data_IF_012723554527
#
_entry.id   IF_012723554527
#
_cell.length_a   1.000
_cell.length_b   1.000
_cell.length_c   1.000
_cell.angle_alpha   90.00
_cell.angle_beta   90.00
_cell.angle_gamma   90.00
#
_symmetry.space_group_name_H-M   'P 1'
#
loop_
_entity.id
_entity.type
_entity.pdbx_description
1 polymer ?
#
# COMPACT_ATOMS: atom_id res chain seq x y z
N UNK A 1 -17.66 -17.10 -11.61
CA UNK A 1 -16.80 -16.61 -11.23
C UNK A 1 -17.54 -14.74 -11.27
N UNK A 2 -17.44 -13.92 -10.71
CA UNK A 2 -17.84 -13.15 -10.49
C UNK A 2 -18.82 -12.14 -9.12
N UNK A 3 -19.20 -11.03 -9.21
CA UNK A 3 -20.24 -10.70 -7.67
C UNK A 3 -21.67 -10.91 -7.68
N UNK A 4 -22.31 -11.14 -7.18
CA UNK A 4 -23.64 -11.80 -7.04
C UNK A 4 -24.15 -11.21 -6.18
N UNK A 5 -25.44 -10.76 -6.67
CA UNK A 5 -26.39 -9.67 -5.50
C UNK A 5 -27.41 -10.50 -5.19
N UNK A 6 -27.82 -10.27 -3.81
CA UNK A 6 -29.47 -10.81 -3.19
C UNK A 6 -29.71 -10.00 -2.37
N UNK A 7 -31.00 -10.61 -1.56
CA UNK A 7 -31.85 -9.56 -0.74
C UNK A 7 -32.44 -8.50 -1.35
N UNK A 8 -33.23 -7.57 -0.68
CA UNK A 8 -33.88 -6.89 -0.81
C UNK A 8 -33.28 -5.65 -2.20
N UNK A 9 -34.25 -4.67 -3.39
CA UNK A 9 -33.66 -3.84 -4.09
C UNK A 9 -33.25 -2.85 -3.44
N UNK A 10 -34.22 -2.35 -1.88
CA UNK A 10 -33.72 -0.75 -1.21
C UNK A 10 -32.38 -1.76 0.27
N UNK A 11 -31.90 -2.59 -0.28
CA UNK A 11 -30.84 -3.65 1.08
C UNK A 11 -30.06 -4.31 0.57
N UNK A 12 -29.70 -4.35 -1.06
CA UNK A 12 -29.21 -5.29 -1.55
C UNK A 12 -27.78 -6.10 -0.78
N UNK A 13 -27.53 -7.26 -0.54
CA UNK A 13 -26.17 -7.72 -0.26
C UNK A 13 -25.57 -8.50 -1.65
N UNK A 14 -24.48 -8.41 -1.23
CA UNK A 14 -23.57 -8.73 -2.46
C UNK A 14 -22.06 -9.83 -1.96
N UNK A 15 -21.78 -11.00 -2.44
CA UNK A 15 -21.27 -11.56 -2.54
C UNK A 15 -19.92 -11.64 -3.69
N UNK A 16 -18.77 -12.32 -3.65
CA UNK A 16 -17.99 -12.78 -4.92
C UNK A 16 -17.42 -13.99 -4.67
N UNK A 17 -17.92 -14.27 -6.26
CA UNK A 17 -17.08 -15.68 -5.97
C UNK A 17 -15.89 -15.60 -7.23
N UNK A 18 -14.73 -16.14 -6.84
CA UNK A 18 -13.49 -15.60 -7.10
C UNK A 18 -12.35 -16.59 -7.70
N UNK A 19 -11.90 -17.08 -8.37
CA UNK A 19 -10.65 -17.79 -8.62
C UNK A 19 -9.32 -17.43 -8.33
N UNK A 20 -9.04 -19.05 -7.60
CA UNK A 20 -7.60 -18.53 -6.69
C UNK A 20 -5.97 -19.02 -7.44
N UNK A 21 -5.49 -18.66 -6.96
CA UNK A 21 -4.32 -18.88 -7.64
C UNK A 21 -3.82 -20.49 -8.45
N UNK A 22 -4.70 -21.21 -7.96
CA UNK A 22 -4.46 -23.14 -8.23
C UNK A 22 -5.53 -23.14 -8.68
N UNK A 23 -6.32 -22.41 -9.72
CA UNK A 23 -7.27 -22.04 -10.23
C UNK A 23 -8.51 -22.43 -9.80
N UNK A 24 -9.13 -22.94 -8.37
CA UNK A 24 -9.80 -23.38 -7.94
C UNK A 24 -10.80 -22.37 -7.36
N UNK A 25 -11.85 -22.23 -6.68
CA UNK A 25 -13.01 -21.47 -6.37
C UNK A 25 -12.96 -20.91 -4.97
N UNK A 26 -13.18 -19.38 -4.76
CA UNK A 26 -13.41 -18.61 -3.47
C UNK A 26 -14.82 -17.85 -3.56
N UNK A 27 -15.40 -18.25 -2.08
CA UNK A 27 -16.18 -17.68 -1.79
C UNK A 27 -16.10 -16.51 -1.18
N UNK A 28 -16.04 -14.90 -1.13
CA UNK A 28 -15.86 -13.67 -0.19
C UNK A 28 -17.11 -12.93 -0.04
N UNK A 29 -17.68 -12.56 0.99
CA UNK A 29 -18.68 -12.09 1.16
C UNK A 29 -18.31 -10.83 2.47
N UNK A 30 -18.97 -9.95 2.30
CA UNK A 30 -18.56 -8.76 3.26
C UNK A 30 -19.36 -8.65 4.12
N UNK A 31 -19.56 -8.85 5.89
CA UNK A 31 -20.93 -8.77 6.42
C UNK A 31 -20.13 -7.75 7.53
N UNK A 32 -21.13 -6.63 7.44
CA UNK A 32 -20.49 -5.23 8.34
C UNK A 32 -19.36 -4.59 8.09
N UNK A 33 -18.10 -4.97 9.03
CA UNK A 33 -17.22 -5.09 9.32
C UNK A 33 -15.93 -5.69 8.72
N UNK A 34 -16.23 -7.06 8.92
CA UNK A 34 -15.33 -8.56 8.64
C UNK A 34 -15.30 -8.86 6.78
N UNK A 35 -14.94 -9.49 6.44
CA UNK A 35 -14.71 -10.16 5.35
C UNK A 35 -14.73 -11.53 5.83
N UNK A 36 -15.53 -12.70 5.26
CA UNK A 36 -15.77 -14.19 5.33
C UNK A 36 -15.46 -14.34 4.19
N UNK A 37 -14.55 -15.52 3.76
CA UNK A 37 -14.02 -16.20 3.18
C UNK A 37 -13.62 -17.70 2.97
N UNK A 38 -14.32 -18.44 2.49
CA UNK A 38 -13.85 -20.05 1.96
C UNK A 38 -13.28 -20.59 0.66
N UNK A 39 -12.80 -21.37 0.71
CA UNK A 39 -12.28 -22.20 -0.60
C UNK A 39 -13.11 -23.14 -0.60
N UNK A 40 -13.74 -23.13 -1.97
CA UNK A 40 -15.30 -24.01 -2.37
C UNK A 40 -14.57 -25.25 -3.37
N UNK A 41 -15.02 -26.48 -2.82
CA UNK A 41 -14.56 -27.80 -2.67
C UNK A 41 -16.09 -28.40 -3.50
N UNK A 42 -16.06 -29.22 -3.94
CA UNK A 42 -16.95 -30.14 -4.84
C UNK A 42 -17.94 -30.66 -3.74
N UNK A 43 -19.21 -30.77 -3.63
CA UNK A 43 -20.20 -31.65 -2.26
C UNK A 43 -20.74 -32.27 -2.93
N UNK A 44 -20.73 -32.75 -4.40
CA UNK A 44 -21.54 -33.78 -4.97
C UNK A 44 -23.07 -32.89 -5.54
N UNK A 45 -23.92 -33.11 -6.34
CA UNK A 45 -25.11 -32.75 -6.90
C UNK A 45 -25.26 -31.51 -7.22
N UNK A 46 -23.55 -31.08 -7.94
CA UNK A 46 -23.54 -29.92 -8.67
C UNK A 46 -23.24 -28.85 -7.26
N UNK A 47 -23.32 -29.23 -6.13
CA UNK A 47 -23.11 -28.17 -4.68
C UNK A 47 -21.46 -28.07 -4.88
N UNK A 48 -20.86 -26.69 -4.54
CA UNK A 48 -19.68 -26.06 -4.35
C UNK A 48 -20.03 -25.95 -2.67
N UNK A 49 -18.90 -26.08 -1.60
CA UNK A 49 -19.00 -25.91 -0.23
C UNK A 49 -18.02 -25.76 0.24
N UNK A 50 -17.89 -24.41 1.16
CA UNK A 50 -16.72 -23.95 1.96
C UNK A 50 -16.79 -23.87 3.09
N UNK A 51 -16.22 -24.23 3.85
CA UNK A 51 -15.68 -23.73 5.28
C UNK A 51 -15.30 -22.12 5.49
N UNK A 52 -15.98 -21.50 6.06
CA UNK A 52 -15.75 -20.01 6.26
C UNK A 52 -14.67 -19.55 7.89
N UNK A 53 -14.22 -18.40 7.27
CA UNK A 53 -13.49 -18.10 8.31
C UNK A 53 -14.01 -16.64 8.22
N UNK A 54 -13.68 -15.63 9.14
CA UNK A 54 -13.09 -14.55 9.52
C UNK A 54 -11.99 -14.07 9.07
N UNK A 55 -11.54 -12.98 8.25
CA UNK A 55 -10.20 -12.63 7.60
C UNK A 55 -9.55 -11.68 8.77
N UNK A 56 -9.77 -11.49 9.32
CA UNK A 56 -9.69 -10.58 11.01
C UNK A 56 -8.55 -11.33 11.52
N UNK A 57 -9.52 -12.29 12.22
CA UNK A 57 -9.44 -13.19 13.46
C UNK A 57 -8.86 -14.48 12.87
N UNK A 58 -9.09 -15.16 11.58
CA UNK A 58 -9.14 -17.12 11.06
C UNK A 58 -10.00 -17.77 11.66
N UNK A 59 -11.07 -16.99 12.99
CA UNK A 59 -12.20 -17.57 13.49
C UNK A 59 -13.06 -17.85 12.84
N UNK A 60 -13.38 -19.66 12.86
CA UNK A 60 -14.38 -20.11 11.86
C UNK A 60 -16.07 -19.45 12.29
N UNK A 61 -16.50 -19.12 11.10
CA UNK A 61 -17.87 -18.81 11.11
C UNK A 61 -19.07 -19.35 10.79
N UNK A 62 -18.89 -20.20 10.29
CA UNK A 62 -19.61 -21.71 9.64
C UNK A 62 -19.34 -22.25 8.21
N UNK A 63 -20.24 -23.01 7.66
CA UNK A 63 -20.29 -23.48 6.16
C UNK A 63 -21.18 -22.36 5.15
N UNK A 64 -20.52 -22.39 4.37
CA UNK A 64 -21.72 -21.95 2.69
C UNK A 64 -21.19 -23.27 1.60
N UNK A 65 -22.48 -23.70 1.19
CA UNK A 65 -22.55 -24.25 0.22
C UNK A 65 -23.36 -23.12 -1.08
N UNK A 66 -22.94 -23.33 -2.30
CA UNK A 66 -23.36 -22.71 -3.65
C UNK A 66 -23.55 -23.33 -4.34
N UNK A 67 -24.57 -23.23 -5.52
CA UNK A 67 -24.92 -24.11 -6.89
C UNK A 67 -25.36 -23.20 -7.89
N UNK A 68 -24.67 -23.03 -8.86
CA UNK A 68 -24.95 -22.57 -10.26
C UNK A 68 -26.62 -23.06 -10.43
N UNK A 69 -27.25 -22.37 -10.93
CA UNK A 69 -28.32 -22.58 -12.01
C UNK A 69 -28.05 -22.15 -13.43
N UNK A 70 -27.76 -22.83 -13.98
CA UNK A 70 -27.94 -22.52 -15.31
C UNK A 70 -28.60 -21.87 -16.25
N UNK A 71 -29.96 -22.66 -16.14
CA UNK A 71 -31.22 -21.76 -17.19
C UNK A 71 -31.37 -20.18 -16.60
N UNK A 72 -31.33 -20.15 -15.24
CA UNK A 72 -31.38 -18.66 -15.09
C UNK A 72 -30.35 -17.80 -14.73
N UNK A 73 -28.82 -18.14 -14.81
CA UNK A 73 -27.98 -17.93 -14.66
C UNK A 73 -27.51 -17.19 -13.44
N UNK A 74 -28.20 -18.20 -12.42
CA UNK A 74 -28.06 -17.58 -10.49
C UNK A 74 -27.53 -18.21 -10.08
N UNK A 75 -26.36 -17.96 -9.24
CA UNK A 75 -26.21 -18.39 -7.83
C UNK A 75 -27.58 -18.94 -6.77
N UNK A 76 -28.11 -20.53 -6.52
CA UNK A 76 -28.25 -20.41 -5.09
C UNK A 76 -27.53 -20.70 -4.00
N UNK A 77 -27.43 -20.10 -2.69
CA UNK A 77 -26.49 -20.55 -1.77
C UNK A 77 -27.36 -20.66 -0.48
N UNK A 78 -26.50 -21.22 0.68
CA UNK A 78 -27.21 -21.49 1.88
C UNK A 78 -26.23 -21.63 3.01
N UNK A 79 -26.34 -20.65 3.71
CA UNK A 79 -25.17 -20.44 4.81
C UNK A 79 -25.78 -21.37 6.36
N UNK A 80 -24.67 -22.39 6.93
CA UNK A 80 -25.19 -23.04 8.26
C UNK A 80 -23.65 -22.41 8.77
N UNK A 81 -24.54 -22.01 10.13
CA UNK A 81 -24.03 -21.00 11.09
C UNK A 81 -22.98 -22.15 11.75
N UNK A 82 -21.93 -21.81 12.44
CA UNK A 82 -21.09 -22.43 13.49
C UNK A 82 -21.73 -22.95 14.58
N UNK A 83 -21.84 -24.32 14.86
CA UNK A 83 -22.48 -25.29 15.71
C UNK A 83 -23.76 -25.51 15.37
N UNK A 84 -24.61 -25.46 14.26
CA UNK A 84 -26.34 -25.40 13.90
C UNK A 84 -25.80 -26.56 13.06
N UNK A 85 -26.57 -27.69 12.91
CA UNK A 85 -26.44 -28.89 12.08
C UNK A 85 -27.26 -28.68 10.99
N UNK A 86 -28.17 -28.00 10.90
CA UNK A 86 -29.36 -27.56 9.86
C UNK A 86 -28.88 -26.42 9.18
N UNK A 87 -28.64 -26.54 7.32
CA UNK A 87 -28.43 -25.30 6.81
C UNK A 87 -29.89 -24.35 6.79
N UNK A 88 -29.54 -22.92 6.65
CA UNK A 88 -30.12 -21.80 6.27
C UNK A 88 -30.88 -21.84 5.40
N UNK A 89 -32.09 -20.75 4.82
CA UNK A 89 -32.99 -21.11 3.91
C UNK A 89 -32.05 -20.55 2.68
N UNK A 90 -32.40 -20.90 1.26
CA UNK A 90 -31.79 -21.19 0.35
C UNK A 90 -31.56 -19.17 -0.56
N UNK A 91 -30.45 -18.78 -0.45
CA UNK A 91 -30.54 -17.41 -1.10
C UNK A 91 -30.08 -17.46 -2.68
N UNK A 92 -31.19 -17.07 -3.24
CA UNK A 92 -31.12 -16.74 -4.96
C UNK A 92 -30.37 -14.98 -5.13
N UNK A 93 -29.34 -15.68 -5.96
CA UNK A 93 -28.17 -14.49 -6.01
C UNK A 93 -28.51 -13.98 -7.91
N UNK A 94 -28.30 -12.99 -7.50
CA UNK A 94 -28.26 -12.77 -9.29
C UNK A 94 -26.88 -12.01 -9.61
N UNK A 95 -26.28 -12.15 -11.03
CA UNK A 95 -25.15 -11.84 -11.15
C UNK A 95 -24.95 -10.43 -11.34
N UNK A 96 -24.26 -9.56 -10.86
CA UNK A 96 -24.44 -8.07 -10.71
C UNK A 96 -23.89 -8.05 -12.05
N UNK A 97 -24.58 -7.28 -12.76
CA UNK A 97 -24.31 -6.77 -14.44
C UNK A 97 -23.62 -5.71 -14.37
N UNK A 98 -22.09 -5.72 -13.27
CA UNK A 98 -21.64 -4.78 -13.54
C UNK A 98 -20.49 -4.90 -14.32
N UNK A 99 -20.81 -3.86 -15.85
CA UNK A 99 -20.04 -3.57 -16.71
C UNK A 99 -18.41 -3.33 -15.67
N UNK A 100 -17.26 -3.91 -15.81
CA UNK A 100 -15.88 -2.87 -14.68
C UNK A 100 -15.67 -2.61 -15.57
N UNK A 101 -15.85 -0.96 -15.32
CA UNK A 101 -15.10 0.25 -16.16
C UNK A 101 -13.96 -0.36 -17.04
N UNK A 102 -13.43 -0.54 -18.09
CA UNK A 102 -12.20 -1.00 -19.09
C UNK A 102 -10.92 -0.12 -18.32
N UNK A 103 -11.60 1.66 -17.65
CA UNK A 103 -10.26 2.40 -17.67
C UNK A 103 -9.96 2.64 -15.98
N UNK A 104 -10.85 1.78 -15.48
CA UNK A 104 -11.03 1.63 -14.11
C UNK A 104 -9.24 0.26 -14.02
N UNK A 105 -9.15 -0.49 -15.16
CA UNK A 105 -8.28 -1.32 -14.88
C UNK A 105 -6.66 -1.43 -14.97
N UNK A 106 -5.56 -1.91 -14.10
CA UNK A 106 -4.29 -1.80 -13.97
C UNK A 106 -4.00 -2.32 -15.33
N UNK A 107 -2.57 -1.14 -15.93
CA UNK A 107 -2.62 -1.63 -16.84
C UNK A 107 -1.08 -2.90 -16.68
N UNK A 108 -1.18 -3.16 -18.23
CA UNK A 108 -0.07 -4.70 -17.62
C UNK A 108 1.63 -4.39 -17.13
N UNK A 109 1.73 -3.08 -16.69
CA UNK A 109 3.10 -2.49 -16.19
C UNK A 109 2.81 -2.48 -15.13
N UNK A 110 2.16 -2.94 -14.39
CA UNK A 110 1.22 -2.50 -12.83
C UNK A 110 1.06 -1.45 -12.64
N UNK A 111 1.06 -0.33 -13.86
CA UNK A 111 0.41 1.24 -13.39
C UNK A 111 -0.28 2.11 -14.16
N UNK A 112 -1.31 2.39 -13.74
CA UNK A 112 -2.64 2.57 -14.39
C UNK A 112 -2.71 4.75 -14.27
N UNK A 113 -3.40 5.18 -15.32
CA UNK A 113 -3.62 6.94 -15.16
C UNK A 113 -5.18 6.04 -15.06
N UNK A 114 -5.98 7.35 -14.25
CA UNK A 114 -6.99 7.04 -13.75
C UNK A 114 -7.93 8.66 -13.72
N UNK A 115 -7.97 9.48 -14.90
CA UNK A 115 -8.31 10.74 -15.30
C UNK A 115 -9.66 11.25 -14.76
N UNK A 116 -9.78 12.02 -14.43
CA UNK A 116 -11.72 12.40 -13.70
C UNK A 116 -11.50 11.09 -12.92
N UNK A 117 -10.96 10.82 -12.17
CA UNK A 117 -11.63 9.54 -11.33
C UNK A 117 -12.63 9.98 -9.98
N UNK A 118 -12.16 11.15 -9.73
CA UNK A 118 -13.27 11.70 -8.58
C UNK A 118 -13.51 13.61 -9.61
N UNK A 119 -14.60 14.07 -8.92
CA UNK A 119 -15.08 15.41 -9.54
C UNK A 119 -14.23 16.57 -8.49
N UNK A 120 -13.33 17.02 -9.71
CA UNK A 120 -12.00 18.20 -9.38
C UNK A 120 -12.43 19.29 -8.60
N UNK A 121 -14.10 19.65 -8.41
CA UNK A 121 -14.41 21.00 -7.79
C UNK A 121 -14.48 20.48 -6.45
N UNK A 122 -14.96 19.52 -6.01
CA UNK A 122 -14.95 18.80 -4.93
C UNK A 122 -13.48 18.45 -4.69
N UNK A 123 -12.88 17.57 -5.26
CA UNK A 123 -10.73 17.64 -4.98
C UNK A 123 -10.52 18.90 -4.36
N UNK A 124 -10.78 19.83 -5.16
CA UNK A 124 -10.44 21.06 -4.59
C UNK A 124 -10.67 21.64 -3.61
N UNK A 125 -11.98 21.66 -3.48
CA UNK A 125 -12.69 21.89 -2.21
C UNK A 125 -11.95 21.38 -0.90
N UNK A 126 -11.86 19.84 -0.66
CA UNK A 126 -11.36 18.87 0.20
C UNK A 126 -9.81 19.31 0.27
N UNK A 127 -9.69 19.30 -0.60
CA UNK A 127 -7.88 19.91 -0.52
C UNK A 127 -7.69 21.22 0.42
N UNK A 128 -8.54 21.93 0.37
CA UNK A 128 -8.43 23.55 1.20
C UNK A 128 -9.20 22.71 2.76
N UNK A 129 -9.81 22.08 2.53
CA UNK A 129 -10.18 21.71 4.09
C UNK A 129 -8.79 20.62 4.68
N UNK A 130 -8.65 20.57 3.87
CA UNK A 130 -7.17 19.49 4.38
C UNK A 130 -5.98 20.07 4.51
N UNK A 131 -5.66 21.07 3.65
CA UNK A 131 -4.95 22.11 4.00
C UNK A 131 -5.16 23.13 5.52
N UNK A 132 -6.21 23.51 5.66
CA UNK A 132 -6.46 23.99 6.86
C UNK A 132 -6.30 23.40 8.04
N UNK A 133 -6.71 21.82 8.08
CA UNK A 133 -6.99 20.98 9.29
C UNK A 133 -5.45 20.80 9.36
N UNK A 134 -4.23 21.03 8.31
CA UNK A 134 -2.80 20.56 8.56
C UNK A 134 -2.44 21.41 9.36
N UNK A 135 -2.64 22.69 8.95
CA UNK A 135 -1.83 24.21 9.44
C UNK A 135 -2.23 24.22 10.76
N UNK A 136 -3.44 23.83 11.47
CA UNK A 136 -4.22 24.24 12.53
C UNK A 136 -3.39 22.96 13.68
N UNK A 137 -2.69 21.89 13.10
CA UNK A 137 -2.60 20.97 13.94
C UNK A 137 -0.70 21.05 13.23
N UNK A 138 -0.16 21.70 13.04
CA UNK A 138 1.22 21.41 13.07
C UNK A 138 2.03 21.62 14.18
N UNK A 139 2.62 20.77 14.69
CA UNK A 139 3.92 20.57 15.68
C UNK A 139 2.55 19.73 16.63
N UNK A 140 1.42 19.73 16.61
CA UNK A 140 0.66 18.43 17.61
C UNK A 140 0.66 17.62 17.61
N UNK A 141 0.77 16.43 17.88
CA UNK A 141 0.38 14.96 17.98
C UNK A 141 -0.61 14.44 16.91
N UNK A 142 -1.38 15.21 16.81
CA UNK A 142 -2.36 14.95 15.36
C UNK A 142 -1.88 14.31 13.88
N UNK A 143 -0.78 15.29 13.50
CA UNK A 143 0.08 15.02 12.25
C UNK A 143 1.25 14.59 12.67
N UNK A 144 1.46 13.65 11.90
CA UNK A 144 2.84 12.87 12.00
C UNK A 144 3.48 13.46 11.05
N UNK A 145 4.73 13.99 11.45
CA UNK A 145 5.29 14.34 10.06
C UNK A 145 6.09 13.47 9.51
N UNK A 146 6.56 12.70 8.46
CA UNK A 146 7.07 11.91 7.34
C UNK A 146 8.32 12.82 6.64
N UNK A 147 8.82 12.01 5.94
CA UNK A 147 10.51 12.15 5.15
C UNK A 147 9.91 13.38 3.93
N UNK A 148 11.05 14.06 3.86
CA UNK A 148 10.53 15.37 2.69
C UNK A 148 9.48 16.01 3.34
N UNK A 149 9.65 16.85 4.48
CA UNK A 149 8.59 17.51 4.65
C UNK A 149 7.30 17.50 4.70
N UNK A 150 6.66 16.54 4.32
CA UNK A 150 5.12 16.52 4.16
C UNK A 150 4.48 15.49 5.83
N UNK A 151 3.03 15.99 6.27
CA UNK A 151 2.38 15.84 6.76
C UNK A 151 1.49 14.66 6.51
N UNK A 152 0.57 13.74 7.28
CA UNK A 152 0.22 12.47 7.52
C UNK A 152 -1.47 13.31 8.18
N UNK A 153 -2.50 13.29 7.06
CA UNK A 153 -4.12 13.59 7.53
C UNK A 153 -5.04 12.60 7.10
N UNK A 154 -4.98 11.45 8.28
CA UNK A 154 -5.77 10.44 7.83
C UNK A 154 -7.15 10.46 8.01
N UNK A 155 -8.05 10.80 6.78
CA UNK A 155 -9.35 10.65 6.21
C UNK A 155 -10.06 10.13 6.75
N UNK A 156 -10.28 8.84 6.28
CA UNK A 156 -10.68 7.63 6.87
C UNK A 156 -10.29 6.64 7.51
N UNK A 157 -10.35 5.45 8.53
CA UNK A 157 -9.91 4.79 9.22
C UNK A 157 -9.98 4.95 10.67
N UNK A 158 -9.24 3.74 11.53
CA UNK A 158 -9.11 3.84 12.60
C UNK A 158 -8.28 5.65 13.76
N UNK A 159 -7.30 6.02 12.56
CA UNK A 159 -6.66 7.16 12.98
C UNK A 159 -7.41 8.34 12.45
N UNK A 160 -8.35 8.88 12.16
CA UNK A 160 -9.11 9.85 11.16
C UNK A 160 -10.15 10.60 12.13
N UNK A 161 -10.37 9.99 13.26
CA UNK A 161 -11.33 10.60 14.07
C UNK A 161 -10.89 12.47 14.62
N UNK A 162 -10.21 12.75 14.63
CA UNK A 162 -10.38 14.13 14.76
C UNK A 162 -9.79 15.34 13.27
N UNK A 163 -9.49 14.97 11.87
CA UNK A 163 -10.21 14.88 10.91
C UNK A 163 -11.52 14.86 10.53
N UNK A 164 -12.49 14.04 10.64
CA UNK A 164 -14.14 13.63 10.67
C UNK A 164 -14.57 14.66 11.57
N UNK A 165 -14.10 14.59 12.33
CA UNK A 165 -14.66 15.53 13.93
C UNK A 165 -14.95 16.88 12.93
N UNK A 166 -13.41 17.75 12.52
CA UNK A 166 -13.41 18.87 12.13
C UNK A 166 -14.22 19.07 10.91
N UNK A 167 -14.01 17.97 9.83
CA UNK A 167 -14.71 17.80 8.65
C UNK A 167 -16.31 17.93 8.79
N UNK A 168 -16.82 17.54 9.81
CA UNK A 168 -18.14 17.83 10.14
C UNK A 168 -18.59 19.17 10.70
N UNK A 169 -17.82 19.93 11.34
CA UNK A 169 -18.52 21.46 11.69
C UNK A 169 -17.64 22.48 10.69
N UNK A 170 -16.95 21.81 9.36
CA UNK A 170 -15.94 22.77 8.39
C UNK A 170 -16.91 23.17 7.97
N UNK A 171 -17.11 24.49 7.36
CA UNK A 171 -18.28 25.39 6.42
C UNK A 171 -18.81 24.82 5.15
N UNK A 172 -18.06 23.89 4.92
CA UNK A 172 -17.85 22.99 3.75
C UNK A 172 -18.28 21.34 3.82
N UNK A 173 -18.63 21.18 4.73
CA UNK A 173 -18.44 19.96 5.59
C UNK A 173 -19.47 19.05 4.50
N UNK A 174 -21.11 18.76 4.19
CA UNK A 174 -21.60 18.34 3.16
C UNK A 174 -20.26 18.30 2.14
N UNK A 175 -20.21 18.98 1.55
CA UNK A 175 -19.08 18.45 0.17
C UNK A 175 -17.51 17.56 0.53
N UNK A 176 -17.52 18.00 1.60
CA UNK A 176 -16.26 17.30 2.14
C UNK A 176 -16.38 15.73 2.20
N UNK A 177 -17.24 15.66 2.89
CA UNK A 177 -18.05 14.10 3.14
C UNK A 177 -18.63 13.37 1.92
N UNK A 178 -19.42 14.56 1.13
CA UNK A 178 -19.80 13.95 0.29
C UNK A 178 -18.59 13.11 -1.00
N UNK A 179 -17.45 14.00 -0.71
CA UNK A 179 -16.03 13.85 -1.96
C UNK A 179 -15.53 12.40 -1.51
N UNK A 180 -15.50 12.31 0.19
CA UNK A 180 -14.98 10.79 0.78
C UNK A 180 -15.54 9.98 0.41
N UNK A 181 -17.02 9.85 0.42
CA UNK A 181 -18.06 8.83 -0.09
C UNK A 181 -18.28 8.51 -1.37
N UNK A 182 -17.50 9.75 -2.22
CA UNK A 182 -17.57 9.41 -3.56
C UNK A 182 -16.11 8.79 -4.03
N UNK A 183 -15.53 9.08 -3.31
CA UNK A 183 -13.91 8.55 -3.73
C UNK A 183 -14.04 7.14 -3.00
N UNK A 184 -14.67 7.09 -1.76
CA UNK A 184 -14.44 5.18 -1.78
C UNK A 184 -15.37 4.49 -1.96
N UNK A 185 -16.52 5.01 -3.28
CA UNK A 185 -17.15 4.20 -4.22
C UNK A 185 -16.23 3.93 -5.21
N UNK A 186 -15.89 5.03 -6.17
CA UNK A 186 -14.72 5.21 -6.55
C UNK A 186 -13.75 3.76 -6.68
N UNK A 187 -13.02 4.21 -5.70
CA UNK A 187 -12.27 2.66 -5.34
C UNK A 187 -12.42 1.75 -4.70
N UNK A 188 -13.90 1.45 -4.36
CA UNK A 188 -14.53 -0.13 -4.21
C UNK A 188 -14.44 -0.89 -6.15
N UNK A 189 -14.98 0.28 -6.99
CA UNK A 189 -15.27 -0.06 -8.44
C UNK A 189 -13.59 -0.12 -9.12
N UNK A 190 -12.39 0.28 -8.24
CA UNK A 190 -10.83 0.30 -8.65
C UNK A 190 -10.83 -1.23 -8.82
N UNK A 191 -11.60 -1.54 -6.81
CA UNK A 191 -10.82 -2.65 -6.78
C UNK A 191 -11.44 -4.11 -7.65
N UNK A 192 -13.09 -4.05 -7.74
CA UNK A 192 -13.58 -4.89 -8.15
C UNK A 192 -13.53 -5.26 -9.61
N UNK A 193 -12.89 -3.80 -10.57
CA UNK A 193 -12.35 -3.76 -11.88
C UNK A 193 -11.22 -4.40 -11.68
N UNK A 194 -10.65 -4.96 -10.77
CA UNK A 194 -9.08 -5.55 -10.41
C UNK A 194 -9.21 -6.73 -9.48
N UNK A 195 -10.39 -7.33 -9.84
CA UNK A 195 -10.30 -8.46 -8.90
C UNK A 195 -10.55 -8.24 -7.03
N UNK A 196 -10.05 -7.33 -6.64
CA UNK A 196 -9.62 -7.12 -5.56
C UNK A 196 -10.72 -6.48 -4.26
N UNK A 197 -10.15 -6.08 -3.36
CA UNK A 197 -10.96 -4.97 -2.51
C UNK A 197 -10.52 -4.14 -1.80
N UNK A 198 -10.58 -2.93 -2.05
CA UNK A 198 -10.83 -1.49 -1.15
C UNK A 198 -10.12 -1.97 0.12
N UNK A 199 -9.37 -0.74 0.53
CA UNK A 199 -9.20 -0.53 2.00
C UNK A 199 -10.28 0.50 2.41
N UNK A 200 -10.61 0.90 4.20
CA UNK A 200 -11.07 1.80 4.42
C UNK A 200 -10.42 2.77 4.81
N UNK A 201 -9.07 2.31 5.00
CA UNK A 201 -7.87 3.31 5.33
C UNK A 201 -7.56 4.26 4.15
N UNK A 202 -7.93 6.01 4.29
CA UNK A 202 -7.24 6.88 3.67
C UNK A 202 -6.05 8.12 3.93
N UNK A 203 -5.16 8.03 3.38
CA UNK A 203 -4.19 8.99 4.65
C UNK A 203 -4.33 10.34 2.77
N UNK A 204 -4.16 11.48 3.43
CA UNK A 204 -3.62 12.41 2.34
C UNK A 204 -2.32 12.90 2.98
N UNK A 205 -1.52 13.21 2.06
CA UNK A 205 -0.35 13.66 2.65
C UNK A 205 -0.23 14.92 2.27
N UNK A 206 0.35 16.04 2.97
CA UNK A 206 0.02 17.78 2.60
C UNK A 206 1.91 18.18 2.45
N UNK A 207 2.04 18.76 1.19
CA UNK A 207 3.53 19.43 1.12
C UNK A 207 4.21 18.24 0.71
N UNK A 208 4.82 18.64 -0.14
CA UNK A 208 6.32 17.80 -0.77
C UNK A 208 7.72 18.60 -1.03
N UNK A 209 8.04 18.99 -0.14
CA UNK A 209 9.24 20.41 -0.49
C UNK A 209 10.27 19.56 -0.84
N UNK A 210 11.01 18.21 -0.79
CA UNK A 210 11.76 17.56 -0.94
C UNK A 210 10.85 16.08 -1.54
N UNK A 211 11.91 15.41 -2.38
CA UNK A 211 11.52 14.39 -3.16
C UNK A 211 11.65 13.36 -1.82
N UNK A 212 10.67 12.43 -2.18
CA UNK A 212 10.67 10.94 -1.15
C UNK A 212 12.19 9.93 -1.68
N UNK A 213 12.88 9.44 -1.01
CA UNK A 213 13.67 8.48 -1.52
C UNK A 213 12.61 7.26 -2.35
N UNK A 214 13.74 6.44 -3.50
CA UNK A 214 13.16 5.29 -3.66
C UNK A 214 12.14 4.00 -3.04
N UNK A 215 11.15 3.88 -3.04
CA UNK A 215 11.18 2.34 -1.79
C UNK A 215 10.27 1.89 -2.59
N UNK A 216 9.65 0.68 -1.72
CA UNK A 216 8.41 0.05 -1.86
C UNK A 216 7.54 0.23 -0.72
N UNK A 217 6.01 0.48 -0.36
CA UNK A 217 5.68 0.45 0.74
C UNK A 217 4.32 -0.35 0.46
N UNK A 218 4.18 -1.09 -0.31
CA UNK A 218 3.20 -2.40 -0.52
C UNK A 218 3.83 -3.66 -0.28
N UNK A 219 2.34 -3.99 0.49
CA UNK A 219 2.45 -6.16 0.44
C UNK A 219 2.09 -6.43 -1.00
N UNK A 220 2.63 -7.96 -0.99
CA UNK A 220 2.06 -8.63 -2.25
C UNK A 220 0.96 -8.50 -2.62
N UNK A 221 0.35 -8.02 -3.63
CA UNK A 221 -0.80 -8.24 -4.66
C UNK A 221 -1.90 -6.79 -3.85
N UNK A 222 -1.35 -5.74 -2.95
CA UNK A 222 -1.95 -4.63 -2.85
C UNK A 222 -1.52 -3.68 -4.18
N UNK A 223 -2.38 -2.95 -4.38
CA UNK A 223 -2.10 -1.91 -5.10
C UNK A 223 -2.56 -0.14 -4.44
N UNK A 224 -1.61 0.16 -4.73
CA UNK A 224 -1.73 1.74 -4.29
C UNK A 224 -2.61 2.90 -5.26
N UNK A 225 -3.48 3.99 -4.73
CA UNK A 225 -4.57 4.82 -5.92
C UNK A 225 -3.82 5.67 -5.03
N UNK A 226 -3.19 6.72 -5.65
CA UNK A 226 -2.98 7.96 -5.64
C UNK A 226 -3.60 9.34 -6.17
N UNK A 227 -4.77 9.67 -5.95
CA UNK A 227 -5.66 10.68 -6.15
C UNK A 227 -5.15 12.14 -5.89
N UNK A 228 -5.03 13.17 -6.85
CA UNK A 228 -4.40 14.64 -6.53
C UNK A 228 -5.47 15.81 -6.29
N UNK A 229 -5.61 15.94 -5.35
CA UNK A 229 -6.38 17.31 -4.85
C UNK A 229 -5.82 17.97 -5.09
N UNK A 230 -4.59 18.59 -5.75
CA UNK A 230 -3.97 19.71 -6.00
C UNK A 230 -3.32 20.00 -7.62
N UNK A 231 -3.24 20.66 -8.33
CA UNK A 231 -2.36 20.37 -9.38
C UNK A 231 -1.06 19.77 -9.04
N UNK A 232 -0.44 19.21 -9.35
CA UNK A 232 0.55 18.25 -9.69
C UNK A 232 1.57 17.12 -10.25
N UNK A 233 2.64 17.25 -10.05
CA UNK A 233 3.76 16.14 -10.64
C UNK A 233 3.34 15.00 -10.60
N UNK A 234 2.90 13.57 -11.02
CA UNK A 234 3.40 12.36 -10.80
C UNK A 234 3.95 12.06 -9.82
N UNK A 235 3.43 10.58 -8.95
CA UNK A 235 4.19 10.09 -8.64
C UNK A 235 5.62 9.25 -9.58
N UNK A 236 6.80 9.45 -8.93
CA UNK A 236 7.58 9.15 -9.83
C UNK A 236 7.93 7.66 -9.60
N UNK A 237 8.26 6.89 -10.33
CA UNK A 237 8.40 5.03 -10.59
C UNK A 237 9.31 4.66 -11.30
N UNK A 238 10.00 3.52 -10.94
CA UNK A 238 11.46 2.93 -11.60
C UNK A 238 10.33 2.66 -12.97
N UNK A 239 11.54 3.30 -13.60
CA UNK A 239 11.00 2.69 -15.64
C UNK A 239 10.94 1.74 -16.05
N UNK A 240 9.55 1.00 -16.06
CA UNK A 240 9.63 -0.37 -15.93
C UNK A 240 10.04 -0.67 -17.45
N UNK A 241 10.52 -0.25 -18.52
CA UNK A 241 11.41 -0.24 -19.69
C UNK A 241 12.62 0.02 -19.61
N UNK A 242 13.10 0.04 -18.24
CA UNK A 242 15.09 0.26 -17.63
C UNK A 242 14.96 -1.23 -17.29
N UNK A 243 16.35 -1.47 -16.97
CA UNK A 243 17.26 -3.07 -16.81
C UNK A 243 16.46 -3.14 -15.62
N UNK A 244 15.72 -4.38 -15.13
CA UNK A 244 15.55 -4.87 -13.68
C UNK A 244 17.17 -5.91 -13.85
N UNK A 245 17.69 -5.59 -12.52
CA UNK A 245 18.44 -6.83 -12.06
C UNK A 245 17.62 -7.97 -11.78
N UNK A 246 18.64 -9.06 -12.09
CA UNK A 246 17.92 -10.06 -11.97
C UNK A 246 18.35 -10.97 -10.53
N UNK A 247 17.57 -11.44 -9.52
CA UNK A 247 17.40 -11.78 -8.29
C UNK A 247 18.72 -12.33 -8.28
N UNK A 248 19.46 -13.54 -8.27
CA UNK A 248 20.84 -13.96 -8.62
C UNK A 248 21.79 -12.54 -8.81
N UNK A 249 21.81 -11.70 -9.84
CA UNK A 249 22.62 -10.36 -9.64
C UNK A 249 22.55 -10.03 -8.59
N UNK A 250 21.65 -9.44 -8.00
CA UNK A 250 21.28 -8.61 -6.54
C UNK A 250 21.93 -9.15 -5.71
N UNK A 251 21.70 -11.07 -5.01
CA UNK A 251 22.42 -11.17 -4.40
C UNK A 251 23.95 -11.71 -4.55
N UNK A 252 24.26 -12.07 -5.52
CA UNK A 252 25.78 -11.49 -6.06
C UNK A 252 26.75 -10.65 -5.63
N UNK A 253 25.74 -9.32 -5.87
CA UNK A 253 26.38 -8.00 -5.15
C UNK A 253 26.15 -7.67 -4.23
N UNK A 254 25.53 -8.36 -3.13
CA UNK A 254 25.56 -8.01 -1.89
C UNK A 254 26.24 -8.81 -1.16
N UNK A 255 26.64 -9.79 -1.73
CA UNK A 255 27.53 -10.98 -0.97
C UNK A 255 26.56 -11.52 -0.15
N UNK A 256 25.34 -11.97 -0.44
CA UNK A 256 24.14 -12.72 0.05
C UNK A 256 24.23 -14.54 -0.69
N UNK A 257 24.35 -15.25 0.22
CA UNK A 257 23.99 -16.40 -0.11
C UNK A 257 22.76 -16.17 -0.89
N UNK A 258 22.45 -17.71 -2.16
CA UNK A 258 21.13 -17.91 -2.73
C UNK A 258 19.78 -18.25 -2.14
N UNK A 259 20.83 -19.19 -0.71
CA UNK A 259 19.91 -19.80 0.09
C UNK A 259 18.91 -19.34 0.85
N UNK A 260 19.46 -17.76 1.28
CA UNK A 260 19.29 -17.11 1.76
C UNK A 260 17.95 -16.22 1.58
N UNK A 261 17.25 -16.22 0.21
CA UNK A 261 16.33 -16.20 -0.83
C UNK A 261 15.03 -15.73 -0.51
N UNK A 262 14.47 -16.48 0.55
CA UNK A 262 13.56 -17.29 1.67
C UNK A 262 13.36 -16.29 2.60
N UNK A 263 14.07 -15.98 2.81
CA UNK A 263 14.37 -15.02 4.05
C UNK A 263 12.70 -14.14 4.25
N UNK A 264 12.21 -13.84 5.37
CA UNK A 264 11.30 -12.83 4.99
C UNK A 264 11.73 -11.56 4.47
N UNK A 265 13.02 -10.97 4.79
CA UNK A 265 13.39 -9.94 5.56
C UNK A 265 13.83 -9.40 3.33
N UNK A 266 14.82 -10.28 2.92
CA UNK A 266 15.33 -10.46 1.75
C UNK A 266 14.33 -10.49 0.69
N UNK A 267 12.84 -11.18 0.73
CA UNK A 267 11.64 -11.48 0.17
C UNK A 267 11.17 -10.41 -1.32
N UNK A 268 11.67 -9.10 -0.54
CA UNK A 268 10.93 -7.98 -0.83
C UNK A 268 11.95 -7.48 -2.23
N UNK A 269 13.22 -7.99 -1.86
CA UNK A 269 14.07 -7.76 -2.92
C UNK A 269 13.62 -9.19 -4.40
N UNK A 270 13.24 -10.30 -4.10
CA UNK A 270 12.56 -10.90 -5.26
C UNK A 270 11.01 -11.10 -5.26
N UNK A 271 10.77 -9.53 -4.89
CA UNK A 271 8.98 -9.28 -5.35
C UNK A 271 9.34 -8.14 -6.25
N UNK A 272 10.45 -8.00 -6.57
CA UNK A 272 10.17 -6.25 -7.07
C UNK A 272 11.26 -5.52 -6.48
N UNK A 273 11.64 -5.06 -5.94
CA UNK A 273 12.43 -4.45 -5.07
C UNK A 273 14.28 -4.54 -5.34
N UNK A 274 14.60 -5.51 -6.58
CA UNK A 274 15.89 -5.49 -6.81
C UNK A 274 16.45 -4.01 -7.42
N UNK A 275 15.78 -3.28 -8.12
CA UNK A 275 15.99 -1.43 -8.63
C UNK A 275 17.00 -0.79 -7.10
N UNK A 276 16.07 -1.23 -5.93
CA UNK A 276 16.58 -0.59 -4.88
C UNK A 276 17.95 -0.98 -4.68
N UNK A 277 18.45 -2.15 -4.91
CA UNK A 277 20.27 -2.55 -4.49
C UNK A 277 21.14 -2.28 -6.06
N UNK A 278 20.45 -1.65 -6.94
CA UNK A 278 21.39 -0.46 -7.46
C UNK A 278 22.53 0.42 -7.44
N UNK A 279 23.14 0.78 -8.01
CA UNK A 279 23.73 2.17 -7.26
C UNK A 279 22.99 3.49 -7.44
N UNK A 280 23.00 4.06 -6.43
CA UNK A 280 21.96 5.10 -5.81
C UNK A 280 21.63 6.14 -7.49
N UNK A 281 22.66 6.06 -7.67
CA UNK A 281 22.92 7.62 -9.40
C UNK A 281 22.02 6.61 -10.38
N UNK A 282 22.53 5.68 -10.47
CA UNK A 282 21.42 4.63 -11.42
C UNK A 282 20.19 4.67 -11.03
N UNK A 283 20.23 4.51 -10.23
CA UNK A 283 18.29 3.85 -9.75
C UNK A 283 17.91 5.06 -10.19
N UNK A 284 18.23 6.28 -9.75
CA UNK A 284 17.28 7.95 -9.71
C UNK A 284 17.38 8.53 -11.06
N UNK A 285 18.71 8.12 -12.24
CA UNK A 285 18.68 8.42 -13.25
C UNK A 285 17.41 7.65 -14.02
N UNK A 286 16.81 6.69 -13.63
CA UNK A 286 15.48 5.68 -14.06
C UNK A 286 14.13 6.10 -13.11
N UNK A 287 14.10 6.91 -12.61
CA UNK A 287 12.95 7.17 -12.08
C UNK A 287 12.09 8.09 -12.75
N UNK A 288 10.88 7.85 -13.37
CA UNK A 288 10.53 8.86 -14.08
C UNK A 288 8.85 8.63 -13.55
N UNK A 289 8.56 9.93 -14.30
CA UNK A 289 6.78 9.80 -14.10
C UNK A 289 6.06 9.14 -14.04
N UNK A 290 5.17 8.38 -13.09
CA UNK A 290 4.31 7.08 -13.57
C UNK A 290 3.12 7.87 -14.85
N UNK A 291 3.44 8.79 -15.18
CA UNK A 291 2.10 8.97 -16.31
C UNK A 291 2.97 10.83 -16.89
N UNK A 292 3.06 10.39 -18.58
CA UNK A 292 3.34 11.87 -19.02
C UNK A 292 2.79 12.99 -18.59
N UNK A 293 1.75 13.24 -17.93
CA UNK A 293 1.33 14.50 -18.07
C UNK A 293 1.12 15.34 -16.07
N UNK A 294 1.43 16.29 -16.31
CA UNK A 294 0.75 16.99 -14.89
C UNK A 294 -0.51 16.03 -14.55
N UNK A 295 -0.93 15.92 -13.29
CA UNK A 295 -1.80 15.68 -12.73
C UNK A 295 -2.59 16.68 -11.87
N UNK A 296 -4.12 16.71 -12.93
CA UNK A 296 -5.28 17.43 -11.88
C UNK A 296 -6.09 17.16 -10.88
N UNK A 297 -6.45 18.49 -10.22
CA UNK A 297 -7.34 17.33 -8.97
C UNK A 297 -8.52 16.91 -9.44
N UNK A 298 -8.83 15.49 -9.08
CA UNK A 298 -9.28 15.00 -9.09
C UNK A 298 -9.05 13.53 -10.19
N UNK A 299 -8.11 13.61 -10.65
CA UNK A 299 -6.97 12.38 -11.43
C UNK A 299 -6.14 11.39 -10.33
N UNK A 300 -6.37 10.00 -10.72
CA UNK A 300 -5.37 9.02 -10.04
C UNK A 300 -4.74 8.52 -10.46
N UNK A 301 -3.56 7.79 -10.09
CA UNK A 301 -2.57 7.03 -10.41
C UNK A 301 -2.67 5.67 -9.55
N UNK A 302 -2.85 4.74 -10.15
CA UNK A 302 -2.79 3.39 -9.90
C UNK A 302 -1.29 2.85 -10.03
N UNK A 303 -0.57 2.29 -9.08
CA UNK A 303 0.63 1.65 -8.82
C UNK A 303 0.72 0.42 -7.67
N UNK A 304 1.15 -0.73 -8.40
CA UNK A 304 1.30 -1.87 -8.23
C UNK A 304 2.90 -2.18 -7.14
N UNK A 305 2.21 -3.69 -6.02
CA UNK A 305 2.86 -3.77 -4.77
C UNK A 305 4.78 -4.21 -5.34
N UNK A 306 5.08 -4.37 -6.61
CA UNK A 306 6.43 -4.48 -6.92
C UNK A 306 7.03 -3.29 -7.97
N UNK A 307 6.31 -2.16 -7.93
CA UNK A 307 6.86 -0.81 -8.34
C UNK A 307 7.66 -0.22 -7.26
N UNK A 308 8.90 -0.17 -7.53
CA UNK A 308 9.53 1.35 -6.80
C UNK A 308 9.13 2.34 -7.51
N UNK A 309 9.26 3.60 -6.16
CA UNK A 309 8.06 4.63 -6.13
C UNK A 309 9.02 5.84 -5.40
N UNK A 310 8.54 6.32 -5.68
CA UNK A 310 8.86 7.96 -4.93
C UNK A 310 8.04 9.37 -5.16
N UNK A 311 7.18 9.48 -4.08
CA UNK A 311 6.74 11.37 -4.18
C UNK A 311 7.70 12.37 -4.66
N UNK A 312 6.84 13.13 -5.73
CA UNK A 312 8.05 14.39 -6.31
C UNK A 312 8.44 15.05 -5.09
N UNK A 313 8.89 15.98 -5.65
CA UNK A 313 9.52 17.29 -5.00
C UNK A 313 8.21 18.29 -6.08
N UNK A 314 7.70 18.94 -4.90
CA UNK A 314 7.16 19.83 -5.57
C UNK A 314 7.43 21.47 -4.69
N UNK A 315 7.60 22.51 -5.41
CA UNK A 315 7.87 23.95 -5.18
C UNK A 315 6.96 24.21 -4.71
N UNK A 316 6.87 25.00 -3.34
CA UNK A 316 6.11 25.89 -3.27
C UNK A 316 5.45 26.68 -3.74
N UNK A 317 4.90 27.33 -4.05
CA UNK A 317 4.17 28.56 -5.14
C UNK A 317 3.32 29.35 -4.28
N UNK A 318 3.80 30.69 -4.09
CA UNK A 318 3.05 31.68 -2.98
C UNK A 318 1.63 31.81 -3.48
N UNK A 319 0.94 31.64 -2.66
CA UNK A 319 -0.34 31.96 -3.07
C UNK A 319 -1.29 30.55 -3.37
N UNK A 320 -0.26 29.56 -3.75
CA UNK A 320 -1.22 28.37 -4.03
C UNK A 320 -0.94 27.33 -3.20
N UNK A 321 -2.06 26.15 -3.11
CA UNK A 321 -2.31 25.57 -2.00
C UNK A 321 -0.93 24.31 -2.15
N UNK A 322 -0.59 23.87 -0.84
CA UNK A 322 0.84 22.69 -0.77
C UNK A 322 0.28 21.48 -1.69
N UNK A 323 1.51 20.70 -2.04
CA UNK A 323 0.67 19.69 -2.69
C UNK A 323 0.10 18.73 -1.85
N UNK A 324 -1.24 18.25 -2.43
CA UNK A 324 -2.31 17.43 -1.29
C UNK A 324 -2.48 16.14 -2.30
N UNK A 325 -2.10 15.04 -2.16
CA UNK A 325 -2.35 13.88 -2.81
C UNK A 325 -3.44 12.61 -1.43
N UNK A 326 -4.32 12.19 -2.03
CA UNK A 326 -4.90 11.31 -1.41
C UNK A 326 -4.17 9.44 -1.75
N UNK A 327 -3.89 8.94 -0.41
CA UNK A 327 -3.33 7.28 -0.59
C UNK A 327 -4.59 6.40 -0.31
N UNK A 328 -4.71 5.82 -0.66
CA UNK A 328 -5.70 4.49 -0.62
C UNK A 328 -5.08 3.44 -1.48
N UNK A 329 -5.60 2.24 -0.66
CA UNK A 329 -5.13 1.19 -1.34
C UNK A 329 -6.41 0.30 -1.66
N UNK A 330 -6.22 -0.97 -2.24
CA UNK A 330 -6.65 -1.96 -2.31
C UNK A 330 -5.89 -3.38 -2.93
N UNK A 331 -6.37 -4.48 -2.14
CA UNK A 331 -6.13 -5.92 -2.18
C UNK A 331 -6.40 -6.44 -3.42
N UNK A 332 -5.78 -7.69 -4.09
CA UNK A 332 -5.91 -7.96 -5.00
C UNK A 332 -5.63 -9.65 -4.66
N UNK A 333 -5.12 -10.02 -3.74
CA UNK A 333 -5.17 -11.15 -2.75
C UNK A 333 -5.74 -10.88 -1.46
N UNK A 334 -5.81 -12.01 -0.55
CA UNK A 334 -6.04 -12.24 0.59
C UNK A 334 -4.77 -11.49 1.66
N UNK A 335 -4.27 -10.65 1.27
CA UNK A 335 -3.26 -10.07 2.34
C UNK A 335 -3.51 -9.90 3.73
N UNK A 336 -2.96 -9.74 4.59
CA UNK A 336 -3.01 -9.03 5.92
C UNK A 336 -2.80 -7.71 5.89
N UNK A 337 -3.46 -7.16 7.27
CA UNK A 337 -3.82 -5.74 7.26
C UNK A 337 -2.82 -4.86 6.32
N UNK A 338 -3.34 -3.61 5.70
CA UNK A 338 -2.59 -2.86 5.21
C UNK A 338 -1.50 -2.35 6.32
N UNK A 339 -0.19 -2.04 6.36
CA UNK A 339 0.74 -1.68 7.28
C UNK A 339 1.14 -0.23 6.28
N UNK A 340 0.42 0.76 7.18
CA UNK A 340 0.77 2.28 6.96
C UNK A 340 2.59 2.37 7.19
N UNK A 341 3.20 1.43 8.08
CA UNK A 341 4.39 1.65 8.39
C UNK A 341 5.79 0.90 7.43
N UNK A 342 5.16 -0.07 6.44
CA UNK A 342 6.01 -0.78 5.82
C UNK A 342 6.20 0.03 4.61
N UNK A 343 7.36 -0.19 4.89
CA UNK A 343 8.16 0.68 3.86
C UNK A 343 10.00 0.17 4.04
N UNK A 344 10.11 -0.38 2.39
CA UNK A 344 11.28 -0.91 1.94
C UNK A 344 12.18 -0.27 1.33
N UNK A 345 12.95 0.58 1.73
CA UNK A 345 14.24 1.64 1.36
C UNK A 345 15.22 1.26 0.44
N UNK A 346 16.18 2.02 0.23
CA UNK A 346 17.28 1.90 -0.63
C UNK A 346 18.61 1.01 0.08
N UNK A 347 18.04 1.62 1.87
CA UNK A 347 19.52 1.15 2.42
C UNK A 347 18.56 0.00 3.22
N UNK A 348 17.25 -0.15 3.25
CA UNK A 348 17.37 -0.96 4.09
C UNK A 348 18.15 -3.15 4.26
N UNK A 349 17.92 -3.27 3.12
CA UNK A 349 18.77 -4.62 2.64
C UNK A 349 20.31 -4.48 3.69
N UNK A 350 20.93 -3.48 3.76
CA UNK A 350 21.88 -3.02 4.80
C UNK A 350 21.82 -3.36 6.09
N UNK A 351 21.11 -3.02 6.54
CA UNK A 351 20.77 -3.95 7.94
C UNK A 351 20.22 -5.22 7.98
N UNK A 352 20.02 -5.88 7.22
CA UNK A 352 20.33 -7.67 7.53
C UNK A 352 21.63 -8.58 7.36
N UNK A 353 21.39 -9.10 8.35
CA UNK A 353 22.62 -9.98 8.85
C UNK A 353 23.50 -10.68 8.05
N UNK A 354 22.79 -11.24 7.11
CA UNK A 354 23.22 -11.66 5.88
C UNK A 354 23.99 -10.98 4.72
N UNK A 355 24.11 -9.40 4.90
CA UNK A 355 24.91 -8.58 3.99
C UNK A 355 25.95 -8.27 5.19
N UNK A 356 27.48 -8.75 3.91
CA UNK A 356 28.94 -8.56 5.00
C UNK A 356 28.64 -6.90 5.76
N UNK A 357 29.15 -6.86 6.51
CA UNK A 357 29.43 -5.54 7.41
C UNK A 357 29.56 -4.51 6.73
N UNK A 358 31.07 -4.45 5.43
CA UNK A 358 31.57 -3.79 4.73
C UNK A 358 30.85 -3.71 3.91
N UNK A 359 29.90 -4.09 3.19
CA UNK A 359 29.34 -4.03 2.01
C UNK A 359 27.63 -2.81 2.54
N UNK A 360 27.51 -3.31 3.71
CA UNK A 360 26.42 -2.54 4.32
C UNK A 360 26.68 -1.17 4.46
N UNK A 361 28.51 -1.22 4.95
CA UNK A 361 28.82 0.46 5.16
C UNK A 361 28.91 1.29 4.11
N UNK A 362 29.64 0.73 2.73
CA UNK A 362 29.43 1.15 1.53
C UNK A 362 28.31 2.19 1.02
N UNK A 363 27.35 0.89 1.42
CA UNK A 363 25.63 1.30 0.88
C UNK A 363 25.76 2.69 1.44
N UNK A 364 25.61 2.67 2.86
CA UNK A 364 24.72 3.48 3.62
C UNK A 364 25.79 4.92 3.50
N UNK A 365 27.40 4.74 2.64
CA UNK A 365 27.62 6.12 2.75
C UNK A 365 27.64 6.67 1.60
N UNK A 366 27.45 5.60 0.20
CA UNK A 366 26.56 5.99 -1.10
C UNK A 366 25.09 6.62 -0.71
N UNK A 367 24.58 6.17 -0.31
CA UNK A 367 23.14 6.39 0.18
C UNK A 367 23.17 8.04 0.49
N UNK A 368 24.00 8.32 1.61
CA UNK A 368 24.05 9.62 2.35
C UNK A 368 25.11 10.76 0.72
N UNK A 369 25.84 10.00 0.45
CA UNK A 369 26.72 10.77 -0.54
C UNK A 369 25.92 11.59 -1.78
N UNK A 370 24.91 10.12 -2.75
CA UNK A 370 24.36 10.60 -3.73
C UNK A 370 22.86 11.61 -3.31
N UNK A 371 22.53 11.27 -2.15
CA UNK A 371 21.39 12.28 -2.05
C UNK A 371 21.56 13.28 -1.26
N UNK A 372 22.65 13.98 -1.13
CA UNK A 372 23.74 14.97 -0.33
C UNK A 372 23.88 15.51 -2.00
N UNK A 373 24.46 15.44 -2.17
CA UNK A 373 24.81 15.75 -3.64
C UNK A 373 23.68 16.05 -5.17
N UNK A 374 22.55 15.45 -4.87
CA UNK A 374 21.21 15.78 -5.20
C UNK A 374 19.98 16.91 -4.47
N UNK A 375 20.86 17.49 -3.23
CA UNK A 375 20.07 17.77 -2.19
C UNK A 375 18.62 17.20 -1.78
N UNK A 376 18.48 16.13 -1.57
CA UNK A 376 17.77 15.06 -0.80
C UNK A 376 17.84 15.24 0.46
N UNK A 377 19.06 15.52 0.82
CA UNK A 377 19.65 15.16 2.67
C UNK A 377 18.66 13.85 2.75
N UNK A 378 19.11 12.75 2.85
CA UNK A 378 18.57 11.45 3.46
C UNK A 378 19.19 11.19 4.31
N UNK A 379 18.58 10.93 5.91
CA UNK A 379 19.13 10.85 7.02
C UNK A 379 19.08 9.45 7.66
N UNK A 380 19.04 8.33 7.40
CA UNK A 380 18.79 6.65 7.72
C UNK A 380 18.82 6.78 8.54
N UNK A 381 19.40 7.51 9.55
CA UNK A 381 19.19 7.19 11.15
C UNK A 381 18.39 7.80 11.93
N UNK A 382 17.28 8.73 11.20
CA UNK A 382 16.18 9.06 11.86
C UNK A 382 15.06 8.09 12.34
N UNK A 383 15.28 6.72 11.69
CA UNK A 383 14.50 5.66 11.51
C UNK A 383 15.08 4.81 12.80
N UNK A 384 16.01 4.92 13.67
CA UNK A 384 16.77 4.30 14.95
C UNK A 384 16.64 5.36 16.53
N UNK A 385 16.85 4.71 17.54
CA UNK A 385 17.31 5.67 18.63
C UNK A 385 18.08 5.24 19.27
N UNK A 386 18.92 6.14 19.99
CA UNK A 386 20.43 5.65 20.99
C UNK A 386 21.20 5.57 19.92
N UNK A 387 22.03 4.48 20.51
CA UNK A 387 23.25 3.98 20.16
C UNK A 387 23.05 3.47 18.86
N UNK A 388 22.04 3.17 18.34
CA UNK A 388 21.71 2.40 16.83
C UNK A 388 21.55 3.51 15.98
N UNK A 389 20.88 4.84 16.40
CA UNK A 389 21.02 6.01 15.53
C UNK A 389 22.33 6.56 15.36
N UNK A 390 23.24 6.76 16.43
CA UNK A 390 24.67 7.41 16.54
C UNK A 390 25.21 6.30 15.77
N UNK A 391 25.40 5.36 15.47
CA UNK A 391 26.17 4.15 14.72
C UNK A 391 25.64 4.12 12.95
N UNK A 392 24.53 3.94 12.69
CA UNK A 392 23.89 4.22 11.10
C UNK A 392 24.32 5.82 10.52
N UNK A 393 24.30 6.83 11.69
CA UNK A 393 24.83 8.54 11.56
C UNK A 393 26.12 8.02 11.07
N UNK A 394 27.09 7.77 12.33
CA UNK A 394 28.75 6.88 12.06
C UNK A 394 28.74 6.60 10.35
N UNK A 395 28.01 5.57 10.70
CA UNK A 395 28.44 4.88 9.19
C UNK A 395 28.15 5.52 7.59
N UNK A 396 27.02 6.56 7.37
CA UNK A 396 26.59 7.42 6.68
C UNK A 396 27.21 8.89 6.61
N UNK A 397 28.42 9.30 7.61
CA UNK A 397 28.57 10.40 7.56
C UNK A 397 30.43 9.89 7.21
N UNK A 398 31.09 9.19 7.95
CA UNK A 398 32.33 8.91 8.14
C UNK A 398 32.80 8.43 6.89
N UNK A 399 33.73 9.35 6.34
CA UNK A 399 34.19 8.33 5.35
C UNK A 399 35.50 7.63 5.96
N UNK A 400 36.13 6.54 4.59
CA UNK A 400 37.62 6.12 4.78
C UNK A 400 37.51 4.53 6.48
N UNK A 401 36.56 4.36 7.00
CA UNK A 401 36.34 3.51 8.02
C UNK A 401 36.91 2.09 7.99
N UNK A 402 37.97 1.58 8.88
CA UNK A 402 38.69 0.32 8.51
C UNK A 402 37.89 -0.88 8.49
N UNK A 403 37.79 -1.58 8.14
CA UNK A 403 37.03 -2.57 8.41
C UNK A 403 36.52 -3.08 9.57
N UNK A 404 37.61 -3.45 10.72
CA UNK A 404 37.35 -3.49 11.85
C UNK A 404 36.19 -2.28 12.36
N UNK A 405 36.40 -0.88 12.08
CA UNK A 405 35.68 -0.39 12.85
C UNK A 405 33.93 -0.29 12.00
N UNK A 406 33.80 -0.44 10.73
CA UNK A 406 32.61 -0.64 9.81
C UNK A 406 31.93 -1.72 10.54
N UNK A 407 33.01 -3.04 10.99
CA UNK A 407 32.33 -4.10 11.18
C UNK A 407 31.46 -3.58 12.88
N UNK A 408 32.53 -3.13 13.79
CA UNK A 408 31.82 -2.52 15.18
C UNK A 408 30.96 -2.02 15.17
N UNK A 409 30.54 -0.59 14.29
CA UNK A 409 29.37 -0.02 14.05
C UNK A 409 27.65 -0.52 13.10
N UNK A 410 28.29 -1.48 12.43
CA UNK A 410 27.33 -2.15 11.69
C UNK A 410 26.73 -3.64 12.93
N UNK A 411 27.48 -3.41 13.44
CA UNK A 411 27.07 -4.64 14.43
C UNK A 411 26.09 -3.96 15.92
N UNK A 412 26.46 -2.81 15.91
CA UNK A 412 25.96 -1.67 16.60
C UNK A 412 24.70 -1.39 16.52
N UNK A 413 24.60 -0.86 15.28
CA UNK A 413 23.69 -0.71 14.18
C UNK A 413 22.71 -1.59 14.10
N UNK A 414 22.62 -2.57 13.79
CA UNK A 414 22.07 -3.68 13.79
C UNK A 414 20.96 -4.44 14.91
N UNK A 415 22.30 -4.65 16.23
CA UNK A 415 21.61 -5.38 17.36
C UNK A 415 21.31 -4.92 18.43
N UNK A 416 21.46 -3.07 18.35
CA UNK A 416 21.09 -2.04 19.10
C UNK A 416 22.19 -2.66 20.58
N UNK A 417 22.24 -1.57 20.99
CA UNK A 417 22.66 -1.99 22.56
C UNK A 417 21.80 -3.22 23.00
N UNK A 418 21.89 -4.79 22.64
CA UNK A 418 21.08 -5.48 23.15
C UNK A 418 21.57 -5.65 24.58
N UNK A 419 20.78 -4.82 25.58
CA UNK A 419 20.82 -4.68 27.13
C UNK A 419 22.10 -5.51 27.67
N UNK A 420 22.95 -5.20 28.21
CA UNK A 420 24.33 -6.14 28.89
C UNK A 420 23.31 -6.47 30.25
N UNK A 421 22.61 -6.68 30.46
CA UNK A 421 21.31 -6.81 31.59
C UNK A 421 19.99 -7.56 32.06
N UNK A 422 20.05 -8.46 31.01
CA UNK A 422 19.17 -9.42 31.59
C UNK A 422 19.59 -10.90 32.13
N UNK A 423 20.48 -10.76 32.80
CA UNK A 423 20.91 -12.40 32.93
C UNK A 423 19.77 -12.42 34.22
N UNK A 424 18.61 -13.02 34.09
CA UNK A 424 18.24 -13.63 35.16
C UNK A 424 18.05 -15.16 35.48
#
# INVERSE_FOLDING_TARGET
>A
VGCWRYGKAERPSEYQIQRTEDGGLRFVDQKKASVVAGVLEPAGGGWLQAELTSGDKGEKVGSIRVSFVEEDGTVVSNFKSKGKEAWGKDTVAHKVARAADPQLRLGSSGIGLLPAFVDSKAAETTARAIATFAMLHIGSDVLMQITGGRHEVFLTGVRSQAFQEFARHHGRSEEVLGFLEALKERLSDTAFANGGKASEDMVALVGASDMQVPHLDLKQGQVQVVTALTPTSPTLVYDPAARHPAVEEVFAWLGVDPKHAGATQMRYLSEGGTPLALPVAELYEHMVPACCEELRPGDAVQIRDSIVHAGPRCLDRPGALPRIVVFATYSTRSVAQYDVEFQYKIWDWASFREVPPQLAYERLLEVHSATKERGTTVQPWVYFQGERAEACKALCTTPGLSASEAEALVQRWRLGGAARGEAG
#
